data_IF_352769819734
#
_entry.id   IF_352769819734
#
_cell.length_a   1.000
_cell.length_b   1.000
_cell.length_c   1.000
_cell.angle_alpha   90.00
_cell.angle_beta   90.00
_cell.angle_gamma   90.00
#
_symmetry.space_group_name_H-M   'P 1'
#
loop_
_entity.id
_entity.type
_entity.pdbx_description
1 polymer ?
#
# COMPACT_ATOMS: atom_id res chain seq x y z
N UNK A 1 -2.63 15.54 -18.11
CA UNK A 1 -1.60 15.28 -17.68
C UNK A 1 -1.97 14.93 -16.27
N UNK A 2 -2.72 14.93 -15.67
CA UNK A 2 -3.06 14.70 -14.23
C UNK A 2 -3.82 12.74 -13.96
N UNK A 3 -3.54 12.50 -14.98
CA UNK A 3 -3.94 10.74 -15.22
C UNK A 3 -2.28 10.33 -14.43
N UNK A 4 -1.37 10.60 -14.59
CA UNK A 4 -0.14 10.18 -14.35
C UNK A 4 0.01 9.82 -12.88
N UNK A 5 -0.39 10.80 -12.21
CA UNK A 5 -0.32 11.13 -10.71
C UNK A 5 -1.26 9.78 -9.84
N UNK A 6 -2.35 9.71 -10.91
CA UNK A 6 -3.04 8.25 -10.19
C UNK A 6 -2.65 7.03 -10.90
N UNK A 7 -1.65 6.73 -11.80
CA UNK A 7 -1.17 5.71 -12.38
C UNK A 7 -0.18 4.97 -11.22
N UNK A 8 0.18 6.50 -10.95
CA UNK A 8 1.96 6.44 -9.59
C UNK A 8 1.28 6.04 -8.93
N UNK A 9 0.51 6.52 -8.09
CA UNK A 9 -0.71 6.10 -6.87
C UNK A 9 -0.98 4.27 -7.42
N UNK A 10 -1.69 3.93 -8.34
CA UNK A 10 -1.55 2.19 -8.53
C UNK A 10 -0.68 1.29 -8.51
N UNK A 11 0.63 2.15 -9.00
CA UNK A 11 2.27 1.48 -9.14
C UNK A 11 2.47 1.64 -7.84
N UNK A 12 2.22 2.28 -6.91
CA UNK A 12 2.82 2.54 -5.61
C UNK A 12 1.88 1.13 -4.65
N UNK A 13 0.35 0.78 -4.87
CA UNK A 13 -0.44 -0.02 -3.95
C UNK A 13 0.15 -1.22 -5.15
N UNK A 14 0.20 -1.40 -6.17
CA UNK A 14 0.88 -2.90 -6.81
C UNK A 14 2.36 -3.31 -6.27
N UNK A 15 3.06 -2.31 -6.25
CA UNK A 15 4.75 -2.62 -5.80
C UNK A 15 4.63 -3.14 -3.73
N UNK A 16 3.81 -1.58 -3.28
CA UNK A 16 3.85 -2.36 -1.99
C UNK A 16 3.50 -3.90 -1.55
N UNK A 17 2.33 -4.03 -2.62
CA UNK A 17 1.60 -5.53 -2.35
C UNK A 17 2.76 -6.62 -2.46
N UNK A 18 3.42 -6.12 -3.54
CA UNK A 18 4.58 -7.36 -4.23
C UNK A 18 5.61 -7.29 -3.48
N UNK A 19 6.11 -6.12 -2.69
CA UNK A 19 7.15 -6.11 -1.93
C UNK A 19 7.14 -7.03 -0.55
N UNK A 20 5.55 -6.42 0.23
CA UNK A 20 5.89 -7.54 1.02
C UNK A 20 5.22 -8.53 1.01
N UNK A 21 4.89 -9.37 -0.27
CA UNK A 21 4.27 -10.69 -0.56
C UNK A 21 5.86 -11.00 -0.51
N UNK A 22 6.63 -10.84 -1.41
CA UNK A 22 8.28 -11.48 -1.64
C UNK A 22 9.30 -10.99 -0.83
N UNK A 23 8.76 -10.29 0.53
CA UNK A 23 9.34 -10.17 1.69
C UNK A 23 11.11 -9.31 1.23
N UNK A 24 10.45 -8.68 0.75
CA UNK A 24 12.15 -7.84 -0.08
C UNK A 24 12.11 -6.83 1.12
N UNK A 25 11.59 -6.40 2.12
CA UNK A 25 12.24 -5.62 3.04
C UNK A 25 11.11 -6.45 4.05
N UNK A 26 11.73 -5.07 5.62
CA UNK A 26 10.55 -5.27 6.73
C UNK A 26 8.98 -4.93 6.46
N UNK A 27 7.68 -5.27 6.94
CA UNK A 27 6.33 -5.12 6.61
C UNK A 27 6.06 -3.70 6.80
N UNK A 28 6.92 -3.50 7.74
CA UNK A 28 6.57 -1.51 8.55
C UNK A 28 7.28 -0.63 7.56
N UNK A 29 8.46 -1.24 7.37
CA UNK A 29 9.13 0.13 6.34
C UNK A 29 8.46 0.38 4.97
N UNK A 30 7.99 -1.00 4.07
CA UNK A 30 7.59 -1.13 2.46
C UNK A 30 5.77 -0.31 3.11
N UNK A 31 5.44 -0.64 4.55
CA UNK A 31 4.19 0.13 4.09
C UNK A 31 4.02 1.28 4.74
N UNK A 32 5.06 1.96 5.74
CA UNK A 32 4.85 3.64 5.63
C UNK A 32 5.59 4.01 4.41
N UNK A 33 6.62 3.71 4.01
CA UNK A 33 6.86 4.17 2.46
C UNK A 33 5.63 4.11 1.28
N UNK A 34 4.81 3.38 1.16
CA UNK A 34 3.69 2.66 0.47
C UNK A 34 2.44 3.53 0.81
N UNK A 35 2.17 3.99 2.02
CA UNK A 35 0.97 4.70 2.58
C UNK A 35 1.58 6.49 2.38
N UNK A 36 3.01 6.62 2.81
CA UNK A 36 3.23 7.82 2.05
C UNK A 36 3.25 8.27 0.71
N UNK A 37 4.14 7.36 0.09
CA UNK A 37 3.94 7.29 -1.36
C UNK A 37 2.94 7.83 -2.09
N UNK A 38 1.45 6.70 -1.54
CA UNK A 38 -0.07 7.27 -1.55
C UNK A 38 -0.60 8.12 -1.49
N UNK A 39 -0.67 9.12 -0.41
CA UNK A 39 -1.11 9.60 -0.09
C UNK A 39 -0.97 11.22 -0.56
N UNK A 40 0.63 11.43 -0.92
CA UNK A 40 1.62 12.22 -1.79
C UNK A 40 0.76 12.37 -3.48
N UNK A 41 0.69 10.98 -3.62
CA UNK A 41 0.59 10.63 -5.34
C UNK A 41 -1.17 10.98 -5.14
N UNK A 42 -1.88 10.79 -4.21
CA UNK A 42 -3.17 11.81 -4.58
C UNK A 42 -3.42 12.96 -4.19
N UNK A 43 -2.91 13.44 -3.28
CA UNK A 43 -2.79 15.15 -3.24
C UNK A 43 -2.06 15.48 -4.46
N UNK A 44 -0.84 15.38 -4.89
CA UNK A 44 -0.89 15.66 -6.09
C UNK A 44 -1.40 15.74 -7.53
N UNK A 45 -2.59 14.88 -7.28
CA UNK A 45 -3.61 14.28 -8.15
C UNK A 45 -4.77 15.65 -7.93
N UNK A 46 -5.15 15.19 -7.00
CA UNK A 46 -6.04 16.60 -6.78
C UNK A 46 -5.78 18.14 -6.57
N UNK A 47 -4.23 18.53 -6.60
CA UNK A 47 -3.50 19.84 -7.11
C UNK A 47 -3.84 19.86 -8.49
N UNK A 48 -3.45 19.08 -9.30
CA UNK A 48 -3.63 19.13 -11.06
C UNK A 48 -4.47 18.84 -11.48
N UNK A 49 -5.79 19.16 -10.44
CA UNK A 49 -6.91 18.89 -10.75
C UNK A 49 -7.38 20.69 -10.66
N UNK A 50 -6.35 21.16 -10.08
CA UNK A 50 -6.75 22.94 -9.73
C UNK A 50 -7.62 22.67 -8.76
N UNK A 51 -7.75 21.60 -7.22
CA UNK A 51 -8.23 21.83 -6.27
C UNK A 51 -7.47 22.52 -5.08
N UNK A 52 -8.20 23.32 -4.32
CA UNK A 52 -7.67 24.25 -3.40
C UNK A 52 -6.72 23.01 -2.35
N UNK A 53 -5.60 23.30 -2.06
CA UNK A 53 -5.00 22.52 -1.37
C UNK A 53 -4.66 21.92 -0.01
N UNK A 54 -5.97 22.33 0.87
CA UNK A 54 -6.70 21.26 1.98
C UNK A 54 -7.60 20.99 1.29
N UNK A 55 -8.63 20.83 0.35
CA UNK A 55 -9.38 19.55 -0.23
C UNK A 55 -8.51 18.78 -0.65
N UNK A 56 -7.37 19.26 -1.59
CA UNK A 56 -6.45 17.99 -2.17
C UNK A 56 -5.98 17.25 -1.10
N UNK A 57 -5.14 17.81 -0.21
CA UNK A 57 -4.62 16.91 1.22
C UNK A 57 -5.86 15.95 1.98
N UNK A 58 -6.78 16.67 2.20
CA UNK A 58 -7.71 15.77 2.91
C UNK A 58 -8.27 14.62 1.97
N UNK A 59 -8.47 14.83 0.65
CA UNK A 59 -8.85 13.68 -0.55
C UNK A 59 -7.66 12.84 -0.22
N UNK A 60 -6.10 13.25 -0.80
CA UNK A 60 -4.93 12.18 -0.79
C UNK A 60 -4.86 11.83 0.51
N UNK A 61 -5.14 11.94 1.77
CA UNK A 61 -4.91 11.32 3.15
C UNK A 61 -5.92 10.03 3.39
N UNK A 62 -7.69 10.93 2.85
CA UNK A 62 -8.75 9.65 3.23
C UNK A 62 -8.38 8.30 1.89
N UNK A 63 -8.27 8.74 0.32
CA UNK A 63 -7.93 7.93 -0.35
C UNK A 63 -6.46 7.27 -0.84
N UNK A 64 -5.52 7.89 -0.04
CA UNK A 64 -4.67 7.40 -0.40
C UNK A 64 -4.11 6.66 0.95
N UNK A 65 -4.32 6.83 2.19
CA UNK A 65 -4.18 6.09 3.71
C UNK A 65 -5.23 4.83 3.37
N UNK A 66 -6.59 5.40 3.07
CA UNK A 66 -7.88 4.10 2.92
C UNK A 66 -6.99 3.11 1.93
N UNK A 67 -6.82 2.87 0.69
CA UNK A 67 -6.42 1.96 -0.56
C UNK A 67 -4.90 1.03 0.36
N UNK A 68 -3.92 2.09 0.72
CA UNK A 68 -3.14 1.06 1.45
C UNK A 68 -2.92 0.80 2.34
N UNK A 69 -4.16 1.10 3.24
CA UNK A 69 -4.06 0.13 4.75
C UNK A 69 -5.10 -1.02 4.08
N UNK A 70 -6.04 -1.18 3.21
CA UNK A 70 -6.78 -2.38 2.48
C UNK A 70 -5.53 -2.79 2.60
N UNK A 71 -4.48 -2.39 1.36
CA UNK A 71 -3.59 -3.40 0.59
C UNK A 71 -2.31 -4.07 1.86
N UNK A 72 -2.43 -3.16 2.77
CA UNK A 72 -1.50 -3.58 3.58
C UNK A 72 -2.57 -4.85 4.68
N UNK A 73 -3.57 -4.61 5.16
CA UNK A 73 -4.49 -5.81 5.45
C UNK A 73 -4.46 -7.02 4.68
N UNK A 74 -4.66 -6.64 3.77
CA UNK A 74 -4.79 -8.56 2.47
C UNK A 74 -3.32 -8.76 2.72
N UNK A 75 -2.26 -8.10 2.56
CA UNK A 75 -0.71 -8.56 2.87
C UNK A 75 -0.54 -8.98 3.60
N UNK A 76 -0.91 -8.49 4.64
CA UNK A 76 -0.55 -9.91 6.04
C UNK A 76 -1.52 -10.52 6.26
N UNK A 77 -2.45 -10.74 5.79
CA UNK A 77 -3.45 -12.06 6.47
C UNK A 77 -2.78 -13.21 5.10
N UNK A 78 -2.36 -12.72 4.12
CA UNK A 78 -1.96 -13.80 3.38
C UNK A 78 -0.51 -14.20 3.76
N UNK A 79 0.27 -13.27 4.18
CA UNK A 79 1.68 -13.91 4.63
C UNK A 79 1.09 -14.43 5.79
N UNK A 80 0.68 -13.96 6.88
CA UNK A 80 0.22 -14.74 7.95
C UNK A 80 -0.35 -16.25 7.88
N UNK A 81 -0.90 -16.25 6.81
CA UNK A 81 -2.23 -17.93 6.77
C UNK A 81 -0.36 -18.70 6.36
N UNK A 82 0.24 -17.85 5.14
CA UNK A 82 1.25 -19.02 4.89
C UNK A 82 2.38 -19.33 5.92
N UNK A 83 2.77 -18.71 6.81
CA UNK A 83 3.67 -18.87 8.21
C UNK A 83 2.84 -19.96 8.90
N UNK A 84 1.43 -19.74 8.89
CA UNK A 84 0.77 -20.94 9.88
C UNK A 84 1.05 -22.22 9.46
N UNK A 85 0.27 -22.65 7.65
CA UNK A 85 0.79 -23.79 6.86
C UNK A 85 2.04 -24.31 7.36
N UNK A 86 3.42 -23.53 7.20
CA UNK A 86 4.48 -24.07 7.21
C UNK A 86 4.67 -24.77 8.50
N UNK A 87 4.00 -24.07 9.79
CA UNK A 87 4.45 -24.60 10.86
C UNK A 87 3.67 -25.52 11.70
N UNK A 88 2.03 -25.69 10.53
CA UNK A 88 1.95 -27.34 10.87
C UNK A 88 2.64 -28.52 10.17
N UNK A 89 2.75 -28.10 8.99
CA UNK A 89 3.30 -28.88 8.02
C UNK A 89 4.74 -29.52 8.74
N UNK A 90 5.41 -28.58 9.68
CA UNK A 90 6.61 -29.01 10.49
C UNK A 90 6.32 -30.50 11.37
N UNK A 91 4.99 -29.82 11.98
CA UNK A 91 4.39 -30.91 13.25
C UNK A 91 4.40 -32.64 12.74
N UNK A 92 4.17 -32.40 10.88
CA UNK A 92 3.45 -33.63 10.52
C UNK A 92 5.03 -34.55 10.30
N UNK A 93 6.22 -34.23 9.90
CA UNK A 93 6.75 -34.40 9.67
C UNK A 93 8.16 -35.54 10.67
N UNK A 94 7.67 -34.55 12.15
CA UNK A 94 8.39 -34.98 13.11
C UNK A 94 7.37 -35.75 14.07
#
# INVERSE_FOLDING_TARGET
>A
MYMIFFVIFAIILVAMYIAIRRRLASPTIIGAAGVFGSIVSMTLFGLAQGNLFAHALTVGFLIGGLFSAATLIIAFYFQGNELRHEALKREQYD
#
